data_IF_486309780641
#
_entry.id   IF_486309780641
#
_cell.length_a   1.000
_cell.length_b   1.000
_cell.length_c   1.000
_cell.angle_alpha   90.00
_cell.angle_beta   90.00
_cell.angle_gamma   90.00
#
_symmetry.space_group_name_H-M   'P 1'
#
loop_
_entity.id
_entity.type
_entity.pdbx_description
1 polymer ?
#
# COMPACT_ATOMS: atom_id res chain seq x y z
N UNK A 1 1.87 -41.00 -20.92
CA UNK A 1 1.24 -40.14 -20.20
C UNK A 1 1.22 -39.31 -21.05
N UNK A 2 0.11 -38.40 -22.06
CA UNK A 2 -0.25 -37.62 -23.07
C UNK A 2 0.27 -36.33 -22.44
N UNK A 3 0.84 -35.41 -23.36
CA UNK A 3 1.18 -33.54 -23.07
C UNK A 3 0.62 -33.16 -23.07
N UNK A 4 -1.35 -33.29 -22.93
CA UNK A 4 -2.69 -32.66 -22.59
C UNK A 4 -2.14 -32.05 -21.04
N UNK A 5 -1.66 -32.86 -20.52
CA UNK A 5 -1.57 -32.88 -19.05
C UNK A 5 -0.81 -31.80 -18.58
N UNK A 6 0.49 -31.78 -19.00
CA UNK A 6 1.41 -30.77 -18.75
C UNK A 6 1.45 -29.55 -18.96
N UNK A 7 0.94 -28.32 -19.34
CA UNK A 7 0.32 -27.11 -19.56
C UNK A 7 -0.43 -26.67 -18.16
N UNK A 8 -1.96 -27.48 -18.41
CA UNK A 8 -2.43 -27.62 -17.57
C UNK A 8 -1.87 -27.49 -15.46
N UNK A 9 -1.14 -28.39 -15.30
CA UNK A 9 -0.63 -28.82 -14.11
C UNK A 9 0.46 -27.42 -14.20
N UNK A 10 1.18 -27.00 -15.60
CA UNK A 10 2.04 -25.94 -14.85
C UNK A 10 0.79 -24.76 -14.45
N UNK A 11 -0.24 -24.64 -14.78
CA UNK A 11 -0.92 -23.17 -15.26
C UNK A 11 -1.51 -23.11 -13.14
N UNK A 12 -2.08 -24.48 -12.80
CA UNK A 12 -2.78 -24.79 -11.89
C UNK A 12 -1.09 -24.65 -10.29
N UNK A 13 -0.23 -25.10 -10.77
CA UNK A 13 1.01 -24.54 -9.97
C UNK A 13 0.98 -23.06 -9.68
N UNK A 14 1.23 -22.27 -11.10
CA UNK A 14 1.66 -20.91 -10.84
C UNK A 14 0.16 -20.58 -10.37
N UNK A 15 -1.01 -20.92 -10.36
CA UNK A 15 -2.16 -20.15 -9.68
C UNK A 15 -2.38 -20.51 -8.30
N UNK A 16 -1.81 -21.47 -7.31
CA UNK A 16 -1.84 -22.00 -6.29
C UNK A 16 -0.22 -20.95 -5.66
N UNK A 17 0.10 -20.27 -6.26
CA UNK A 17 1.17 -19.51 -5.50
C UNK A 17 0.54 -18.03 -5.36
N UNK A 18 -1.04 -17.72 -6.44
CA UNK A 18 -1.55 -16.33 -6.18
C UNK A 18 -2.30 -16.09 -5.56
N UNK A 19 -2.47 -14.92 -4.78
CA UNK A 19 -3.29 -14.69 -3.90
C UNK A 19 -3.39 -15.17 -2.79
N UNK A 20 -4.88 -16.18 -2.51
CA UNK A 20 -4.85 -17.17 -1.42
C UNK A 20 -4.26 -18.42 -1.50
N UNK A 21 -3.99 -18.64 -3.22
CA UNK A 21 -3.61 -19.59 -3.63
C UNK A 21 -4.84 -20.76 -3.65
N UNK A 22 -4.65 -22.09 -3.15
CA UNK A 22 -6.15 -23.17 -3.72
C UNK A 22 -7.09 -23.48 -3.00
N UNK A 23 -7.96 -23.34 -3.29
CA UNK A 23 -9.48 -24.05 -2.41
C UNK A 23 -9.42 -25.13 -2.39
N UNK A 24 -9.90 -25.86 -1.00
CA UNK A 24 -9.98 -27.30 -0.32
C UNK A 24 -10.33 -28.18 -1.29
N UNK A 25 -11.72 -27.34 -2.30
CA UNK A 25 -11.89 -28.43 -3.25
C UNK A 25 -11.17 -28.67 -4.50
N UNK A 26 -10.16 -27.57 -4.77
CA UNK A 26 -9.23 -27.98 -5.88
C UNK A 26 -8.25 -28.57 -5.42
N UNK A 27 -7.58 -28.73 -4.10
CA UNK A 27 -6.63 -29.58 -3.57
C UNK A 27 -7.45 -31.06 -3.21
N UNK A 28 -8.39 -31.65 -3.22
CA UNK A 28 -9.09 -32.72 -3.42
C UNK A 28 -8.80 -33.38 -4.51
N UNK A 29 -8.94 -32.67 -5.98
CA UNK A 29 -8.67 -32.66 -7.02
C UNK A 29 -7.16 -33.33 -7.48
N UNK A 30 -6.55 -32.06 -6.86
CA UNK A 30 -4.95 -32.28 -7.10
C UNK A 30 -4.11 -31.77 -6.07
N UNK A 31 -4.19 -33.17 -5.51
CA UNK A 31 -3.52 -33.40 -4.09
C UNK A 31 -1.84 -33.06 -4.37
N UNK A 32 -1.19 -33.39 -5.22
CA UNK A 32 0.05 -33.16 -6.01
C UNK A 32 0.02 -32.15 -6.15
N UNK A 33 -0.45 -30.78 -6.15
CA UNK A 33 0.19 -29.91 -7.12
C UNK A 33 1.09 -29.23 -6.11
N UNK A 34 2.54 -29.03 -6.57
CA UNK A 34 3.40 -28.28 -6.42
C UNK A 34 3.02 -26.74 -6.26
N UNK A 35 3.21 -25.26 -5.21
CA UNK A 35 3.18 -24.23 -5.69
C UNK A 35 4.33 -23.58 -6.61
N UNK A 36 4.60 -22.74 -7.60
CA UNK A 36 5.34 -21.84 -7.81
C UNK A 36 6.31 -20.94 -6.72
N UNK A 37 7.39 -21.10 -6.68
CA UNK A 37 8.11 -20.18 -5.68
C UNK A 37 7.81 -18.78 -5.91
N UNK A 38 7.81 -17.79 -5.39
CA UNK A 38 7.02 -16.19 -5.22
C UNK A 38 8.89 -15.61 -6.03
N UNK A 39 8.85 -14.75 -6.94
CA UNK A 39 9.48 -14.16 -7.69
C UNK A 39 9.34 -12.74 -6.20
N UNK A 40 10.67 -12.49 -5.45
CA UNK A 40 10.58 -11.64 -4.44
C UNK A 40 10.63 -10.17 -5.21
N UNK A 41 9.38 -9.10 -4.51
CA UNK A 41 9.54 -8.15 -5.31
C UNK A 41 10.46 -6.78 -5.53
N UNK A 42 11.18 -6.42 -6.63
CA UNK A 42 12.57 -6.01 -6.93
C UNK A 42 11.79 -4.16 -6.64
N UNK A 43 11.71 -3.48 -5.61
CA UNK A 43 11.31 -1.79 -6.04
C UNK A 43 12.43 -1.04 -6.49
N UNK A 44 11.51 -0.01 -7.36
CA UNK A 44 12.34 0.74 -8.07
C UNK A 44 13.63 1.90 -6.65
N UNK A 45 14.53 2.01 -7.35
CA UNK A 45 15.14 3.50 -6.76
C UNK A 45 14.69 4.10 -5.88
N UNK A 46 13.55 4.76 -6.96
CA UNK A 46 12.91 6.02 -6.93
C UNK A 46 11.70 5.94 -6.87
N UNK A 47 10.19 6.48 -6.18
CA UNK A 47 9.03 6.17 -6.75
C UNK A 47 8.98 7.58 -7.95
N UNK A 48 7.67 7.19 -8.82
CA UNK A 48 7.05 7.86 -9.89
C UNK A 48 6.06 8.71 -9.05
N UNK A 49 6.43 10.05 -9.14
CA UNK A 49 5.03 11.26 -8.40
C UNK A 49 3.62 10.65 -8.61
N UNK A 50 3.29 10.44 -10.12
CA UNK A 50 2.09 10.28 -10.84
C UNK A 50 1.81 8.72 -10.13
N UNK A 51 2.21 7.82 -9.74
CA UNK A 51 2.50 6.40 -9.34
C UNK A 51 1.85 6.68 -7.57
N UNK A 52 2.79 7.67 -6.63
CA UNK A 52 2.30 8.00 -5.54
C UNK A 52 1.06 8.64 -5.34
N UNK A 53 0.55 9.17 -6.16
CA UNK A 53 -1.13 10.14 -6.52
C UNK A 53 -1.65 8.41 -6.42
N UNK A 54 -1.63 8.37 -7.28
CA UNK A 54 -2.46 6.91 -7.82
C UNK A 54 -2.72 6.01 -6.55
N UNK A 55 -1.45 5.50 -6.00
CA UNK A 55 -1.58 4.28 -4.87
C UNK A 55 -2.30 5.24 -3.54
N UNK A 56 -1.92 6.82 -3.24
CA UNK A 56 -2.83 7.68 -2.25
C UNK A 56 -4.36 7.97 -2.62
N UNK A 57 -4.54 7.09 -3.69
CA UNK A 57 -6.10 8.14 -4.18
C UNK A 57 -7.20 6.26 -3.80
N UNK A 58 -5.96 5.37 -3.81
CA UNK A 58 -6.61 3.69 -3.06
C UNK A 58 -6.37 4.01 -1.72
N UNK A 59 -5.61 3.94 -1.51
CA UNK A 59 -5.17 3.25 -0.09
C UNK A 59 -4.66 4.37 1.07
N UNK A 60 -4.31 5.60 0.74
CA UNK A 60 -4.44 7.07 1.30
C UNK A 60 -5.15 7.63 2.03
N UNK A 61 -5.07 8.29 3.26
CA UNK A 61 -5.66 8.92 4.05
C UNK A 61 -5.44 10.39 4.37
N UNK A 62 -6.24 11.41 4.41
CA UNK A 62 -6.21 12.72 4.88
C UNK A 62 -6.98 13.29 6.17
N UNK A 63 -6.40 13.36 7.72
CA UNK A 63 -7.28 13.16 8.58
C UNK A 63 -6.91 14.47 9.55
N UNK A 64 -7.70 14.93 10.20
CA UNK A 64 -8.13 16.21 10.64
C UNK A 64 -8.49 15.54 12.38
N UNK A 65 -8.38 15.69 13.52
CA UNK A 65 -9.22 15.60 14.57
C UNK A 65 -8.45 16.12 15.78
N UNK A 66 -8.45 16.03 16.75
CA UNK A 66 -8.72 16.75 18.34
C UNK A 66 -7.67 15.26 18.97
N UNK A 67 -7.00 15.90 19.75
CA UNK A 67 -5.77 14.63 20.66
C UNK A 67 -6.71 15.19 22.11
N UNK A 68 -7.66 13.60 21.79
CA UNK A 68 -8.24 13.63 23.67
C UNK A 68 -7.39 14.30 24.47
N UNK A 69 -6.24 14.15 24.75
CA UNK A 69 -5.57 14.50 25.60
C UNK A 69 -5.18 15.53 26.43
N UNK A 70 -4.70 16.06 24.73
CA UNK A 70 -4.13 18.22 24.79
C UNK A 70 -5.47 18.80 24.22
N UNK A 71 -6.50 18.25 24.06
CA UNK A 71 -7.27 18.91 23.09
C UNK A 71 -6.54 19.66 21.86
N UNK A 72 -5.39 19.31 21.32
CA UNK A 72 -4.88 19.95 20.27
C UNK A 72 -5.47 19.54 18.56
N UNK A 73 -5.50 20.35 18.16
CA UNK A 73 -5.84 19.33 16.63
C UNK A 73 -4.42 19.23 16.35
N UNK A 74 -4.88 17.69 15.34
CA UNK A 74 -3.95 17.29 14.32
C UNK A 74 -4.00 17.46 13.29
N UNK A 75 -3.10 17.26 11.97
CA UNK A 75 -3.19 17.22 10.71
C UNK A 75 -2.47 15.64 10.23
N UNK A 76 -3.13 14.93 9.94
CA UNK A 76 -2.45 13.63 9.56
C UNK A 76 -2.13 13.12 7.74
N UNK A 77 -1.75 12.94 7.54
CA UNK A 77 -1.42 11.97 5.81
C UNK A 77 -1.10 10.96 6.47
N UNK A 78 -1.28 9.71 5.20
CA UNK A 78 -1.44 8.02 5.52
C UNK A 78 -1.26 7.26 5.23
N UNK A 79 -0.68 6.30 4.43
CA UNK A 79 -1.10 5.35 3.70
C UNK A 79 -0.49 3.97 4.55
N UNK A 80 -2.08 3.15 4.36
CA UNK A 80 -1.96 1.98 5.12
C UNK A 80 -1.65 0.79 3.71
N UNK A 81 -0.54 -0.07 4.71
CA UNK A 81 -0.57 -1.39 3.72
C UNK A 81 -0.42 -2.92 4.83
N UNK A 82 -0.20 -3.74 4.19
CA UNK A 82 0.13 -5.45 4.97
C UNK A 82 1.75 -5.21 4.97
N UNK A 83 1.74 -5.41 6.39
CA UNK A 83 3.60 -5.84 6.74
C UNK A 83 4.54 -6.25 5.78
N UNK A 84 3.92 -6.57 4.66
CA UNK A 84 4.69 -7.65 3.78
C UNK A 84 5.35 -6.11 2.98
N UNK A 85 5.00 -5.07 2.67
CA UNK A 85 5.34 -3.79 1.66
C UNK A 85 5.88 -3.30 2.55
N UNK A 86 6.53 -3.55 4.05
CA UNK A 86 7.24 -2.19 4.34
C UNK A 86 8.19 -1.73 3.75
N UNK A 87 8.90 -2.17 3.38
CA UNK A 87 10.26 -1.86 2.12
C UNK A 87 9.78 -0.58 1.31
N UNK A 88 8.29 -0.90 0.89
CA UNK A 88 7.50 0.13 0.16
C UNK A 88 7.03 1.54 0.93
N UNK A 89 7.07 1.20 2.29
CA UNK A 89 6.37 2.36 2.91
C UNK A 89 7.84 3.00 3.50
N UNK A 90 8.74 2.44 3.39
CA UNK A 90 9.77 3.18 3.61
C UNK A 90 10.54 4.03 2.96
N UNK A 91 10.00 3.31 1.60
CA UNK A 91 10.64 3.98 0.28
C UNK A 91 9.88 5.54 0.14
N UNK A 92 8.72 5.56 0.38
CA UNK A 92 7.92 6.68 1.15
C UNK A 92 8.14 7.34 2.02
N UNK A 93 9.32 7.41 2.81
CA UNK A 93 9.97 8.27 3.54
C UNK A 93 10.90 8.95 2.89
N UNK A 94 11.75 8.42 2.11
CA UNK A 94 12.86 8.78 1.38
C UNK A 94 11.86 9.62 0.17
N UNK A 95 10.80 9.32 -0.52
CA UNK A 95 10.36 10.29 -1.36
C UNK A 95 9.82 11.30 -0.77
N UNK A 96 8.77 11.48 0.30
CA UNK A 96 8.64 12.81 0.69
C UNK A 96 9.44 13.46 1.29
N UNK A 97 10.85 12.73 1.51
CA UNK A 97 11.64 13.45 2.52
C UNK A 97 11.64 13.24 3.86
N UNK A 98 10.33 13.36 4.39
CA UNK A 98 9.71 13.12 6.01
C UNK A 98 8.37 11.89 5.98
N UNK A 99 8.30 12.01 7.50
CA UNK A 99 7.06 11.09 7.79
C UNK A 99 8.30 9.75 8.55
N UNK A 100 7.16 8.70 9.19
CA UNK A 100 7.41 7.80 9.78
C UNK A 100 6.58 6.46 9.66
N UNK A 101 7.20 4.94 9.59
CA UNK A 101 6.67 4.17 9.54
C UNK A 101 6.34 3.58 10.89
N UNK A 102 5.27 3.19 10.89
CA UNK A 102 4.89 1.81 12.32
C UNK A 102 4.27 0.72 11.64
N UNK A 103 4.71 -0.15 12.09
CA UNK A 103 4.29 -1.51 12.37
C UNK A 103 3.37 -2.14 12.90
N UNK A 104 1.97 -2.28 12.60
CA UNK A 104 1.12 -3.18 13.54
C UNK A 104 1.19 -4.66 13.07
N UNK A 105 2.44 -5.16 14.17
CA UNK A 105 2.10 -6.26 14.06
C UNK A 105 1.52 -7.27 14.02
N UNK A 106 0.27 -7.15 15.14
CA UNK A 106 -0.81 -7.40 15.44
C UNK A 106 -2.02 -7.67 14.72
N UNK A 107 -2.12 -7.09 13.22
CA UNK A 107 -2.74 -7.09 12.26
C UNK A 107 -2.26 -7.55 10.75
N UNK A 108 -1.20 -7.49 10.76
CA UNK A 108 -0.40 -7.45 10.00
C UNK A 108 -0.15 -5.96 8.51
N UNK A 109 -0.74 -5.30 9.73
CA UNK A 109 -0.69 -3.70 9.00
C UNK A 109 0.80 -2.99 9.15
N UNK A 110 1.18 -2.24 8.32
CA UNK A 110 2.15 -1.21 8.35
C UNK A 110 1.63 0.15 8.13
N UNK A 111 1.83 1.81 9.16
CA UNK A 111 1.29 2.86 7.95
C UNK A 111 2.46 3.47 7.96
N UNK A 112 2.69 3.95 7.01
CA UNK A 112 3.69 5.47 6.39
C UNK A 112 2.61 6.74 7.04
N UNK A 113 3.12 7.24 8.03
CA UNK A 113 2.25 8.63 8.00
C UNK A 113 3.25 9.98 8.41
N UNK A 114 2.73 10.72 8.29
CA UNK A 114 3.02 12.23 8.74
C UNK A 114 1.98 13.19 9.50
N UNK A 115 2.84 13.62 10.79
CA UNK A 115 1.45 14.34 11.52
C UNK A 115 2.43 15.77 11.86
N UNK A 116 3.60 16.08 11.96
CA UNK A 116 4.40 17.24 11.60
C UNK A 116 3.78 18.13 10.69
N UNK A 117 2.97 19.20 11.25
CA UNK A 117 2.45 20.55 10.40
C UNK A 117 3.30 20.71 9.37
N UNK A 118 4.34 21.39 9.52
CA UNK A 118 4.55 22.08 8.87
C UNK A 118 5.49 21.15 8.07
N UNK A 119 6.28 19.86 7.73
CA UNK A 119 6.35 19.14 6.71
C UNK A 119 4.88 18.38 6.30
N UNK A 120 3.68 18.58 6.34
CA UNK A 120 2.37 18.48 5.73
C UNK A 120 2.50 19.74 4.53
N UNK A 121 2.43 21.16 5.12
CA UNK A 121 2.30 22.17 4.54
C UNK A 121 3.24 22.04 3.29
N UNK A 122 4.34 21.53 3.78
CA UNK A 122 5.78 21.79 2.84
C UNK A 122 5.78 20.72 1.35
N UNK A 123 5.79 19.29 1.72
CA UNK A 123 5.67 18.24 1.33
C UNK A 123 4.38 17.82 0.55
N UNK A 124 3.23 17.78 1.45
CA UNK A 124 1.85 17.13 1.35
C UNK A 124 1.26 17.64 0.49
N UNK A 125 0.88 18.98 0.83
CA UNK A 125 0.38 20.03 -0.04
C UNK A 125 0.93 20.05 -1.15
N UNK A 126 2.30 20.68 -1.31
CA UNK A 126 3.34 20.80 -2.83
C UNK A 126 3.24 19.82 -3.59
N UNK A 127 2.62 18.30 -3.08
CA UNK A 127 2.65 16.93 -3.68
C UNK A 127 1.55 17.24 -4.64
N UNK A 128 0.38 17.07 -3.61
CA UNK A 128 -1.10 17.03 -4.58
C UNK A 128 -1.79 17.69 -5.13
N UNK A 129 -0.57 19.07 -5.30
CA UNK A 129 -0.78 19.92 -5.90
C UNK A 129 -0.67 20.21 -7.29
N UNK A 130 0.83 19.57 -7.91
CA UNK A 130 1.60 19.28 -8.63
C UNK A 130 0.94 17.76 -9.27
N UNK A 131 0.31 17.15 -8.68
CA UNK A 131 0.12 15.51 -8.97
C UNK A 131 -0.82 15.11 -8.07
N UNK A 132 -2.24 16.10 -8.55
CA UNK A 132 -3.53 16.08 -7.83
C UNK A 132 -3.93 14.16 -8.07
N UNK A 133 -4.75 14.40 -7.18
CA UNK A 133 -5.97 12.72 -7.01
C UNK A 133 -6.72 12.89 -7.95
N UNK A 134 -7.30 11.79 -8.71
CA UNK A 134 -7.78 12.06 -10.02
C UNK A 134 -9.84 11.06 -9.42
N UNK A 135 -9.38 11.24 -8.26
CA UNK A 135 -10.94 10.35 -7.60
C UNK A 135 -11.43 11.41 -6.49
N UNK A 136 -12.53 10.92 -6.09
CA UNK A 136 -13.34 11.71 -4.99
C UNK A 136 -12.69 12.24 -3.55
N UNK A 137 -11.20 11.22 -3.88
CA UNK A 137 -10.29 11.95 -2.41
C UNK A 137 -9.74 12.92 -2.71
N UNK A 138 -9.57 13.78 -4.09
CA UNK A 138 -9.33 14.84 -4.17
C UNK A 138 -10.37 15.74 -3.48
N UNK A 139 -11.52 15.97 -2.89
CA UNK A 139 -12.45 16.78 -2.19
C UNK A 139 -11.92 16.45 -0.52
N UNK A 140 -11.30 15.01 -0.48
CA UNK A 140 -10.83 15.07 0.98
C UNK A 140 -9.71 16.31 0.94
N UNK A 141 -8.87 16.26 0.22
CA UNK A 141 -7.87 16.68 -0.34
C UNK A 141 -7.94 18.23 -0.25
N UNK A 142 -8.77 19.03 -1.19
CA UNK A 142 -9.14 20.06 -0.64
C UNK A 142 -9.61 20.54 0.74
N UNK A 143 -10.59 19.81 1.17
CA UNK A 143 -11.05 20.27 2.27
C UNK A 143 -9.80 20.19 3.67
N UNK A 144 -8.65 19.05 3.40
CA UNK A 144 -7.75 19.06 4.35
C UNK A 144 -6.40 20.43 3.96
N UNK A 145 -6.23 20.64 2.60
CA UNK A 145 -5.55 21.80 2.36
C UNK A 145 -6.21 23.32 2.84
N UNK A 146 -7.49 22.95 3.08
CA UNK A 146 -8.17 24.51 3.01
C UNK A 146 -8.03 24.71 4.81
N UNK A 147 -8.04 24.42 5.53
CA UNK A 147 -7.60 23.94 7.20
C UNK A 147 -6.55 24.39 7.28
#
# INVERSE_FOLDING_TARGET
MSEKHTGFNTILALYASINRGMSPNVLSVFPNIVPVDKIGVVLPKDLNPYWVSGFTAGDGGFSIGIRKSTQQIYFRFHIAQHSRDIDLMNLLIKFFGCGNVNIRSNINRCDYYIQDFSKICENIITHFDNYPLYNIKYLDYLDFKKL
#
